data_IF_154314255299
#
_entry.id   IF_154314255299
#
_cell.length_a   1.000
_cell.length_b   1.000
_cell.length_c   1.000
_cell.angle_alpha   90.00
_cell.angle_beta   90.00
_cell.angle_gamma   90.00
#
_symmetry.space_group_name_H-M   'P 1'
#
loop_
_entity.id
_entity.type
_entity.pdbx_description
1 polymer ?
#
# COMPACT_ATOMS: atom_id res chain seq x y z
N UNK A 1 -12.36 -57.99 -40.81
CA UNK A 1 -13.13 -57.49 -40.02
C UNK A 1 -12.46 -55.96 -39.33
N UNK A 2 -13.05 -55.25 -39.79
CA UNK A 2 -12.34 -54.05 -39.56
C UNK A 2 -13.09 -53.04 -38.16
N UNK A 3 -12.05 -53.15 -37.24
CA UNK A 3 -12.36 -52.78 -36.10
C UNK A 3 -12.76 -51.13 -35.92
N UNK A 4 -13.68 -50.63 -35.74
CA UNK A 4 -13.60 -48.92 -35.74
C UNK A 4 -13.44 -48.68 -34.15
N UNK A 5 -12.11 -47.77 -34.29
CA UNK A 5 -11.69 -47.42 -33.24
C UNK A 5 -12.81 -45.82 -32.99
N UNK A 6 -13.68 -45.86 -32.07
CA UNK A 6 -14.21 -45.06 -31.70
C UNK A 6 -13.73 -44.05 -30.90
N UNK A 7 -13.38 -42.38 -30.96
CA UNK A 7 -12.62 -41.63 -30.51
C UNK A 7 -13.64 -41.48 -28.89
N UNK A 8 -12.54 -41.59 -27.98
CA UNK A 8 -13.11 -41.22 -26.35
C UNK A 8 -13.12 -39.88 -26.49
N UNK A 9 -14.56 -39.78 -25.67
CA UNK A 9 -15.35 -37.91 -25.52
C UNK A 9 -14.20 -37.57 -24.46
N UNK A 10 -14.05 -36.59 -23.99
CA UNK A 10 -13.51 -35.69 -23.27
C UNK A 10 -13.97 -35.41 -21.63
N UNK A 11 -13.46 -36.55 -20.53
CA UNK A 11 -14.17 -36.64 -19.45
C UNK A 11 -14.53 -35.01 -18.83
N UNK A 12 -15.38 -34.61 -18.11
CA UNK A 12 -15.97 -33.15 -17.70
C UNK A 12 -14.74 -33.08 -16.44
N UNK A 13 -14.39 -32.18 -15.91
CA UNK A 13 -13.27 -31.03 -15.20
C UNK A 13 -14.31 -31.19 -13.90
N UNK A 14 -13.54 -31.74 -12.63
CA UNK A 14 -14.36 -31.56 -11.28
C UNK A 14 -14.06 -30.14 -11.02
N UNK A 15 -14.95 -29.17 -10.92
CA UNK A 15 -14.66 -27.69 -10.40
C UNK A 15 -13.45 -27.54 -9.08
N UNK A 16 -12.35 -27.10 -9.27
CA UNK A 16 -11.60 -27.58 -8.44
C UNK A 16 -12.09 -26.91 -6.98
N UNK A 17 -12.50 -27.24 -5.96
CA UNK A 17 -12.97 -26.78 -4.69
C UNK A 17 -11.94 -25.74 -4.08
N UNK A 18 -11.90 -23.96 -4.72
CA UNK A 18 -11.26 -23.33 -3.63
C UNK A 18 -11.96 -23.29 -2.64
N UNK A 19 -11.21 -24.24 -1.67
CA UNK A 19 -11.60 -23.54 -0.60
C UNK A 19 -10.62 -22.51 0.06
N UNK A 20 -11.65 -21.14 -0.12
CA UNK A 20 -10.90 -20.43 0.48
C UNK A 20 -10.70 -20.42 2.13
N UNK A 21 -9.32 -20.05 2.75
CA UNK A 21 -8.80 -19.65 3.99
C UNK A 21 -9.76 -18.67 4.28
N UNK A 22 -10.53 -18.79 4.64
CA UNK A 22 -11.17 -17.61 5.89
C UNK A 22 -10.06 -18.40 7.14
N UNK A 23 -8.65 -17.52 6.98
CA UNK A 23 -8.46 -17.49 7.85
C UNK A 23 -9.39 -16.27 8.88
N UNK A 24 -9.62 -16.46 10.17
CA UNK A 24 -9.73 -15.12 10.92
C UNK A 24 -8.29 -14.46 10.41
N UNK A 25 -8.36 -13.72 9.43
CA UNK A 25 -7.57 -12.42 9.48
C UNK A 25 -7.83 -12.03 10.80
N UNK A 26 -6.53 -11.23 11.50
CA UNK A 26 -6.50 -10.31 12.46
C UNK A 26 -7.10 -9.39 11.59
N UNK A 27 -8.46 -9.07 12.23
CA UNK A 27 -9.29 -7.85 11.53
C UNK A 27 -8.63 -6.51 12.17
N UNK A 28 -8.35 -5.58 11.80
CA UNK A 28 -8.07 -3.79 12.26
C UNK A 28 -8.97 -3.18 12.24
N UNK A 29 -9.92 -3.20 12.57
CA UNK A 29 -11.23 -2.31 13.05
C UNK A 29 -10.65 -0.54 13.73
N UNK A 30 -11.22 0.18 12.55
CA UNK A 30 -10.81 1.49 13.63
C UNK A 30 -11.85 2.15 14.67
N UNK A 31 -11.47 2.31 15.57
CA UNK A 31 -11.95 2.02 16.92
C UNK A 31 -12.80 3.61 17.01
N UNK A 32 -12.88 4.41 16.09
CA UNK A 32 -13.24 5.78 15.77
C UNK A 32 -14.89 6.01 14.90
N UNK A 33 -14.65 4.80 13.93
CA UNK A 33 -15.83 4.70 12.81
C UNK A 33 -16.04 3.41 12.45
N UNK A 34 -15.63 2.57 13.48
CA UNK A 34 -15.57 1.04 13.12
C UNK A 34 -15.60 0.20 12.07
N UNK A 35 -14.71 1.19 10.86
CA UNK A 35 -14.52 0.79 9.74
C UNK A 35 -13.55 -0.77 9.65
N UNK A 36 -13.42 -1.72 9.29
CA UNK A 36 -12.25 -2.67 9.31
C UNK A 36 -11.54 -2.92 8.29
N UNK A 37 -10.31 -3.48 8.40
CA UNK A 37 -8.91 -3.34 7.53
C UNK A 37 -8.60 -4.72 7.38
N UNK A 38 -7.73 -5.50 6.48
CA UNK A 38 -7.46 -6.47 6.23
C UNK A 38 -6.10 -5.84 6.80
N UNK A 39 -5.17 -5.02 6.73
CA UNK A 39 -4.23 -5.45 7.68
C UNK A 39 -3.82 -3.95 8.29
N UNK A 40 -3.37 -3.92 9.94
CA UNK A 40 -2.56 -2.73 10.77
C UNK A 40 -2.50 -1.40 10.03
N UNK A 41 -1.71 -1.37 9.00
CA UNK A 41 -0.98 0.00 8.34
C UNK A 41 -2.03 0.49 7.29
N UNK A 42 -3.13 -0.36 7.22
CA UNK A 42 -4.56 0.33 6.48
C UNK A 42 -5.41 1.08 7.23
N UNK A 43 -5.57 0.43 8.26
CA UNK A 43 -6.11 0.84 9.34
C UNK A 43 -5.25 2.45 9.80
N UNK A 44 -4.93 2.15 10.40
CA UNK A 44 -3.17 3.40 10.78
C UNK A 44 -3.36 4.51 9.86
N UNK A 45 -2.91 4.48 8.85
CA UNK A 45 -3.12 4.99 7.42
C UNK A 45 -4.88 5.97 7.38
N UNK A 46 -5.48 5.10 7.60
CA UNK A 46 -6.90 5.80 7.60
C UNK A 46 -7.50 6.60 8.93
N UNK A 47 -7.01 6.11 10.30
CA UNK A 47 -6.83 7.02 11.20
C UNK A 47 -6.52 7.96 11.23
N UNK A 48 -5.02 7.92 10.22
CA UNK A 48 -3.90 9.24 10.24
C UNK A 48 -5.17 10.69 9.46
N UNK A 49 -5.69 9.67 8.48
CA UNK A 49 -6.08 11.03 7.24
C UNK A 49 -7.63 10.99 8.03
N UNK A 50 -8.69 10.67 8.59
CA UNK A 50 -9.80 10.90 9.11
C UNK A 50 -9.89 11.64 10.64
N UNK A 51 -9.01 10.94 11.69
CA UNK A 51 -9.12 10.81 12.81
C UNK A 51 -8.29 11.83 13.25
N UNK A 52 -6.85 11.76 13.01
CA UNK A 52 -6.02 12.54 13.46
C UNK A 52 -5.00 13.53 12.68
N UNK A 53 -4.54 15.08 13.40
CA UNK A 53 -4.15 15.22 12.87
C UNK A 53 -2.76 15.17 12.14
N UNK A 54 -2.59 15.24 10.62
CA UNK A 54 -1.44 14.51 10.47
C UNK A 54 0.22 15.06 10.58
N UNK A 55 1.08 15.09 10.10
CA UNK A 55 2.45 15.43 10.56
C UNK A 55 2.03 17.15 9.85
N UNK A 56 2.37 18.24 9.58
CA UNK A 56 2.53 19.57 9.02
C UNK A 56 3.72 19.81 9.12
N UNK A 57 4.23 20.26 8.18
CA UNK A 57 5.37 21.19 7.80
C UNK A 57 5.05 22.82 8.19
N UNK A 58 6.00 22.92 9.26
CA UNK A 58 5.96 24.35 9.96
C UNK A 58 6.82 25.11 8.78
N UNK A 59 7.55 25.02 8.07
CA UNK A 59 8.18 25.97 6.68
C UNK A 59 6.95 26.01 5.78
N UNK A 60 5.80 25.69 5.12
CA UNK A 60 5.28 25.44 4.54
C UNK A 60 3.96 25.08 4.52
N UNK A 61 3.41 24.80 5.76
CA UNK A 61 2.38 24.45 6.23
C UNK A 61 1.62 22.89 5.55
N UNK A 62 2.15 22.11 4.31
CA UNK A 62 1.94 20.93 4.14
C UNK A 62 1.56 20.24 4.92
N UNK A 63 0.32 19.08 4.86
CA UNK A 63 0.29 18.45 5.86
C UNK A 63 0.41 16.93 4.91
N UNK A 64 0.70 16.13 5.79
CA UNK A 64 1.26 14.49 5.62
C UNK A 64 0.89 13.90 6.72
N UNK A 65 -0.29 12.49 5.99
CA UNK A 65 -0.59 11.49 6.47
C UNK A 65 0.52 10.42 7.79
N UNK A 66 1.43 10.29 6.85
CA UNK A 66 2.62 9.58 6.81
C UNK A 66 3.78 10.22 7.13
N UNK A 67 4.24 9.57 8.28
CA UNK A 67 5.52 10.24 8.99
C UNK A 67 6.73 9.81 7.97
N UNK A 68 7.21 8.82 7.36
CA UNK A 68 7.95 8.90 6.20
C UNK A 68 7.82 9.64 4.77
N UNK A 69 6.84 10.15 4.24
CA UNK A 69 6.79 11.40 3.97
C UNK A 69 6.61 12.86 3.83
N UNK A 70 6.50 13.20 5.33
CA UNK A 70 6.90 14.12 5.96
C UNK A 70 8.51 14.59 6.29
N UNK A 71 9.17 13.75 6.27
CA UNK A 71 10.18 13.39 6.86
C UNK A 71 11.36 13.79 5.41
N UNK A 72 10.76 13.32 4.74
CA UNK A 72 11.49 13.49 3.22
C UNK A 72 11.25 14.70 2.30
N UNK A 73 10.02 14.66 2.93
CA UNK A 73 9.69 16.95 2.55
C UNK A 73 10.39 17.45 3.47
N UNK A 74 10.66 16.88 4.58
CA UNK A 74 11.50 18.28 5.35
C UNK A 74 12.80 18.43 4.90
N UNK A 75 13.33 17.43 4.51
CA UNK A 75 15.06 17.36 3.46
C UNK A 75 14.90 18.29 2.42
N UNK A 76 13.65 18.39 1.53
CA UNK A 76 13.20 19.67 0.56
C UNK A 76 13.69 20.75 1.00
N UNK A 77 13.25 21.37 2.16
CA UNK A 77 13.61 22.75 2.76
C UNK A 77 15.07 23.01 3.64
N UNK A 78 15.77 21.67 3.80
CA UNK A 78 17.05 21.59 4.36
C UNK A 78 17.64 21.82 2.52
N UNK A 79 17.80 21.16 2.01
CA UNK A 79 18.45 21.51 0.76
C UNK A 79 18.04 22.44 0.29
N UNK A 80 17.04 23.36 0.31
CA UNK A 80 17.03 24.68 -0.34
C UNK A 80 17.63 25.69 0.87
N UNK A 81 17.84 25.44 2.08
CA UNK A 81 18.52 26.09 3.31
C UNK A 81 19.94 25.97 2.77
N UNK A 82 20.31 25.21 2.65
CA UNK A 82 21.92 24.51 2.32
C UNK A 82 22.50 25.42 1.02
N UNK A 83 23.06 26.30 0.93
CA UNK A 83 23.41 26.63 0.02
C UNK A 83 24.21 25.46 -1.16
N UNK A 84 23.74 25.26 -2.19
CA UNK A 84 24.24 24.05 -3.38
C UNK A 84 25.43 24.65 -3.60
N UNK A 85 26.98 24.23 -2.71
CA UNK A 85 28.35 24.42 -2.57
C UNK A 85 28.21 24.03 -4.53
N UNK A 86 29.04 24.87 -5.72
CA UNK A 86 28.92 24.19 -6.36
C UNK A 86 29.92 23.14 -6.41
N UNK A 87 29.65 22.22 -7.22
CA UNK A 87 30.99 21.56 -7.65
C UNK A 87 31.81 22.07 -8.47
N UNK A 88 33.47 22.13 -7.83
CA UNK A 88 34.30 22.47 -7.72
C UNK A 88 34.76 21.77 -9.07
N UNK A 89 34.55 20.50 -9.81
CA UNK A 89 34.55 19.76 -10.65
C UNK A 89 33.76 19.87 -11.98
N UNK A 90 32.56 20.42 -11.56
CA UNK A 90 31.70 20.55 -12.90
C UNK A 90 30.67 21.94 -12.46
N UNK A 91 31.42 22.90 -13.42
CA UNK A 91 30.63 24.07 -13.27
C UNK A 91 29.34 23.95 -14.68
N UNK A 92 27.83 23.73 -13.61
CA UNK A 92 26.93 23.74 -14.22
C UNK A 92 25.79 23.91 -13.88
#
# INVERSE_FOLDING_TARGET
KQVTKSPAAPKPRCPRKVQSRQKAEPTYPCTECGQIFATYTRRYEHVMKRHKEGYQCSTCGKKFHIKKSFLRHERVHIAKTLPREKCAVCDA
#
